data_IF_841236491770
#
_entry.id   IF_841236491770
#
_cell.length_a   1.000
_cell.length_b   1.000
_cell.length_c   1.000
_cell.angle_alpha   90.00
_cell.angle_beta   90.00
_cell.angle_gamma   90.00
#
_symmetry.space_group_name_H-M   'P 1'
#
loop_
_entity.id
_entity.type
_entity.pdbx_description
1 polymer ?
#
# COMPACT_ATOMS: atom_id res chain seq x y z
N UNK A 1 6.21 19.10 -10.06
CA UNK A 1 5.69 18.54 -9.65
C UNK A 1 5.36 18.85 -8.40
N UNK A 2 4.65 19.28 -7.12
CA UNK A 2 5.07 18.93 -5.96
C UNK A 2 4.44 17.67 -5.25
N UNK A 3 5.30 16.42 -5.10
CA UNK A 3 4.22 15.48 -4.67
C UNK A 3 4.66 15.25 -2.79
N UNK A 4 3.44 15.29 -2.92
CA UNK A 4 3.13 14.95 -0.95
C UNK A 4 3.94 14.36 -0.35
N UNK A 5 4.49 14.70 0.86
CA UNK A 5 5.07 13.66 1.70
C UNK A 5 4.57 12.28 2.23
N UNK A 6 3.60 12.29 2.28
CA UNK A 6 2.46 11.29 2.57
C UNK A 6 3.04 10.14 1.30
N UNK A 7 3.22 10.45 0.51
CA UNK A 7 3.08 9.67 -1.10
C UNK A 7 4.89 9.50 -1.01
N UNK A 8 5.68 9.91 -0.51
CA UNK A 8 7.04 9.89 -0.65
C UNK A 8 7.20 8.89 0.48
N UNK A 9 7.08 8.89 2.21
CA UNK A 9 7.37 7.89 2.90
C UNK A 9 6.06 6.48 2.33
N UNK A 10 5.26 6.50 1.90
CA UNK A 10 4.28 5.22 1.72
C UNK A 10 5.41 4.62 0.06
N UNK A 11 5.72 5.86 -0.37
CA UNK A 11 6.35 4.55 -1.97
C UNK A 11 7.64 4.27 -1.20
N UNK A 12 8.42 4.37 -0.63
CA UNK A 12 9.83 3.86 0.02
C UNK A 12 9.45 2.53 0.63
N UNK A 13 8.12 2.65 1.43
CA UNK A 13 8.09 1.35 2.30
C UNK A 13 7.33 0.48 1.26
N UNK A 14 6.69 0.86 0.64
CA UNK A 14 6.10 -0.18 -0.34
C UNK A 14 7.02 -0.72 -1.45
N UNK A 15 7.78 0.35 -2.29
CA UNK A 15 8.92 -0.14 -2.97
C UNK A 15 10.16 -1.04 -2.18
N UNK A 16 10.48 -0.72 -1.06
CA UNK A 16 11.41 -1.60 -0.68
C UNK A 16 10.84 -3.09 -0.22
N UNK A 17 9.36 -3.19 0.42
CA UNK A 17 8.78 -3.94 0.32
C UNK A 17 8.18 -5.31 -1.23
N UNK A 18 8.10 -4.56 -1.85
CA UNK A 18 7.94 -5.08 -3.84
C UNK A 18 9.37 -5.53 -3.99
N UNK A 19 10.47 -5.24 -3.85
CA UNK A 19 11.49 -5.35 -4.38
C UNK A 19 12.21 -6.75 -3.20
N UNK A 20 11.85 -6.80 -2.71
CA UNK A 20 12.57 -8.13 -1.32
C UNK A 20 11.57 -9.08 -1.96
N UNK A 21 10.09 -8.99 -2.17
CA UNK A 21 10.00 -10.42 -2.77
C UNK A 21 10.06 -10.58 -4.35
N UNK A 22 10.16 -9.61 -4.92
CA UNK A 22 10.91 -9.97 -6.32
C UNK A 22 12.14 -10.76 -6.07
N UNK A 23 12.83 -10.05 -5.45
CA UNK A 23 14.23 -10.66 -5.00
C UNK A 23 14.41 -12.24 -4.58
N UNK A 24 13.33 -12.74 -3.69
CA UNK A 24 13.24 -13.73 -2.97
C UNK A 24 12.69 -14.43 -4.02
N UNK A 25 11.77 -14.32 -4.83
CA UNK A 25 11.05 -15.58 -5.84
C UNK A 25 11.92 -15.68 -6.80
N UNK A 26 12.85 -14.77 -7.17
CA UNK A 26 14.17 -15.00 -8.47
C UNK A 26 15.24 -15.80 -7.68
N UNK A 27 15.27 -15.51 -6.64
CA UNK A 27 16.97 -16.37 -5.80
C UNK A 27 16.23 -17.77 -5.35
N UNK A 28 14.87 -17.92 -4.81
CA UNK A 28 13.71 -19.52 -5.49
C UNK A 28 14.43 -20.19 -6.34
N UNK A 29 14.10 -19.45 -7.12
CA UNK A 29 14.00 -20.42 -8.65
C UNK A 29 15.17 -20.39 -8.89
N UNK A 30 16.18 -19.36 -8.87
CA UNK A 30 17.72 -19.51 -9.20
C UNK A 30 18.42 -20.51 -8.05
N UNK A 31 17.84 -21.05 -6.96
CA UNK A 31 18.14 -22.16 -5.78
C UNK A 31 17.59 -23.53 -6.14
N UNK A 32 16.48 -23.26 -7.13
CA UNK A 32 15.66 -24.71 -7.48
C UNK A 32 17.08 -25.04 -9.13
N UNK A 33 16.94 -24.12 -9.53
CA UNK A 33 17.47 -24.36 -11.13
C UNK A 33 19.17 -24.93 -11.23
N UNK A 34 19.69 -24.22 -10.14
CA UNK A 34 21.40 -24.20 -9.35
C UNK A 34 21.24 -25.96 -8.91
N UNK A 35 20.74 -26.88 -8.54
CA UNK A 35 20.20 -27.84 -8.03
C UNK A 35 21.33 -29.23 -8.99
N UNK A 36 20.33 -28.75 -10.34
CA UNK A 36 21.03 -29.42 -11.48
C UNK A 36 21.88 -28.87 -12.90
N UNK A 37 22.22 -27.93 -12.79
CA UNK A 37 22.56 -26.41 -13.56
C UNK A 37 23.48 -25.94 -13.38
N UNK A 38 24.57 -25.03 -14.57
CA UNK A 38 25.19 -24.36 -14.18
C UNK A 38 24.70 -22.97 -13.61
N UNK A 39 25.47 -22.46 -12.85
CA UNK A 39 25.31 -20.72 -12.21
C UNK A 39 24.41 -19.96 -13.62
N UNK A 40 25.21 -20.10 -14.82
CA UNK A 40 24.65 -19.34 -15.73
C UNK A 40 23.33 -19.61 -16.17
N UNK A 41 23.32 -21.11 -16.48
CA UNK A 41 22.25 -21.75 -17.17
C UNK A 41 20.78 -21.71 -16.16
N UNK A 42 21.73 -21.91 -14.95
CA UNK A 42 20.39 -21.70 -13.66
C UNK A 42 19.90 -20.26 -13.79
N UNK A 43 20.06 -19.20 -13.80
CA UNK A 43 20.37 -17.74 -13.83
C UNK A 43 19.38 -17.73 -15.17
N UNK A 44 19.94 -18.13 -16.24
CA UNK A 44 19.10 -17.82 -17.73
C UNK A 44 17.39 -18.55 -17.41
N UNK A 45 17.24 -19.88 -16.86
CA UNK A 45 16.65 -20.34 -16.58
C UNK A 45 15.18 -19.80 -15.36
N UNK A 46 15.93 -19.42 -14.56
CA UNK A 46 15.51 -18.88 -13.27
C UNK A 46 14.56 -17.40 -13.59
N UNK A 47 15.23 -17.00 -14.99
CA UNK A 47 14.85 -15.63 -15.12
C UNK A 47 13.61 -16.21 -16.19
N UNK A 48 13.79 -16.74 -16.76
CA UNK A 48 12.69 -17.14 -17.55
C UNK A 48 11.36 -17.69 -17.01
N UNK A 49 11.17 -17.80 -15.96
CA UNK A 49 10.75 -18.64 -15.17
C UNK A 49 9.50 -17.34 -14.32
N UNK A 50 10.85 -16.43 -13.62
CA UNK A 50 10.46 -15.42 -13.04
C UNK A 50 10.00 -14.19 -13.11
N UNK A 51 10.41 -14.17 -14.53
CA UNK A 51 10.13 -12.88 -15.30
C UNK A 51 8.22 -12.88 -15.44
N UNK A 52 7.96 -14.14 -16.21
CA UNK A 52 6.09 -13.53 -16.02
C UNK A 52 5.00 -13.69 -15.11
N UNK A 53 5.88 -14.41 -14.49
CA UNK A 53 5.12 -14.32 -12.45
C UNK A 53 5.23 -13.02 -11.83
N UNK A 54 6.63 -12.42 -11.79
CA UNK A 54 6.54 -11.40 -11.38
C UNK A 54 5.93 -10.22 -12.09
N UNK A 55 6.36 -10.33 -12.97
CA UNK A 55 5.18 -9.13 -14.12
C UNK A 55 3.74 -9.70 -14.09
N UNK A 56 3.40 -10.66 -13.80
CA UNK A 56 1.34 -10.66 -13.94
C UNK A 56 1.54 -9.98 -12.58
N UNK A 57 2.05 -10.31 -11.10
CA UNK A 57 1.89 -10.07 -10.34
C UNK A 57 1.86 -8.44 -10.02
N UNK A 58 3.06 -7.93 -10.42
CA UNK A 58 2.81 -6.42 -10.62
C UNK A 58 2.00 -6.18 -11.32
N UNK A 59 1.44 -6.27 -12.51
CA UNK A 59 0.69 -5.72 -13.53
C UNK A 59 -0.87 -5.95 -12.50
N UNK A 60 -0.83 -6.52 -11.75
CA UNK A 60 -2.31 -6.27 -10.67
C UNK A 60 -1.96 -5.46 -9.68
N UNK A 61 -0.78 -5.45 -8.87
CA UNK A 61 -0.45 -3.94 -7.93
C UNK A 61 -0.85 -3.05 -8.68
N UNK A 62 -0.08 -2.73 -9.74
CA UNK A 62 0.17 -1.20 -10.92
C UNK A 62 -1.65 -1.12 -11.27
N UNK A 63 -2.39 -1.94 -11.46
CA UNK A 63 -3.47 -1.81 -12.20
C UNK A 63 -4.53 -1.49 -10.77
N UNK A 64 -4.41 -2.12 -9.87
CA UNK A 64 -4.97 -1.53 -8.33
C UNK A 64 -4.72 0.13 -7.97
N UNK A 65 -3.30 0.09 -8.06
CA UNK A 65 -2.68 1.52 -7.54
C UNK A 65 -2.99 2.94 -9.03
N UNK A 66 -2.76 2.50 -10.28
CA UNK A 66 -3.40 3.14 -10.75
C UNK A 66 -5.21 3.38 -10.53
N UNK A 67 -6.32 2.75 -10.18
CA UNK A 67 -7.34 2.81 -9.69
C UNK A 67 -7.26 4.13 -8.97
N UNK A 68 -6.77 4.24 -7.70
CA UNK A 68 -6.34 5.52 -7.28
C UNK A 68 -6.48 6.86 -8.07
N UNK A 69 -6.20 7.10 -9.20
CA UNK A 69 -5.98 7.87 -10.25
C UNK A 69 -7.55 8.34 -10.65
N UNK A 70 -8.39 7.58 -10.16
CA UNK A 70 -10.09 8.20 -10.45
C UNK A 70 -10.57 8.33 -9.19
N UNK A 71 -9.79 8.67 -8.28
CA UNK A 71 -10.37 9.78 -7.03
C UNK A 71 -10.26 10.75 -7.49
N UNK A 72 -11.38 11.77 -6.86
CA UNK A 72 -11.78 13.41 -6.94
C UNK A 72 -10.58 13.93 -6.24
N UNK A 73 -10.13 13.63 -5.28
CA UNK A 73 -8.74 14.23 -4.52
C UNK A 73 -7.70 14.07 -4.99
N UNK A 74 -7.10 15.24 -5.60
CA UNK A 74 -5.57 15.46 -6.02
C UNK A 74 -4.84 14.19 -5.04
N UNK A 75 -4.55 14.59 -4.31
CA UNK A 75 -3.94 13.19 -2.97
C UNK A 75 -3.45 11.87 -4.23
N UNK A 76 -4.94 11.18 -4.68
CA UNK A 76 -5.03 10.13 -5.11
C UNK A 76 -4.32 10.20 -6.52
N UNK A 77 -4.45 10.88 -7.57
CA UNK A 77 -3.15 10.85 -8.47
C UNK A 77 -1.85 11.17 -8.10
N UNK A 78 -1.51 11.80 -7.32
CA UNK A 78 -0.11 12.04 -6.73
C UNK A 78 0.52 10.65 -6.15
N UNK A 79 -0.22 9.73 -5.37
CA UNK A 79 -0.03 8.59 -4.98
C UNK A 79 0.13 7.58 -6.22
N UNK A 80 -1.24 7.34 -7.09
CA UNK A 80 -1.01 6.78 -8.35
C UNK A 80 0.44 6.41 -9.08
N UNK A 81 0.66 8.04 -8.92
CA UNK A 81 1.82 8.33 -9.70
C UNK A 81 3.14 7.51 -9.25
N UNK A 82 3.45 8.03 -8.12
CA UNK A 82 4.71 8.01 -7.46
C UNK A 82 4.62 6.48 -7.09
N UNK A 83 3.57 5.66 -6.95
CA UNK A 83 3.71 3.98 -6.45
C UNK A 83 3.69 3.62 -7.76
N UNK A 84 3.09 3.76 -9.15
CA UNK A 84 3.38 3.16 -9.72
C UNK A 84 4.76 3.18 -10.40
N UNK A 85 5.19 4.35 -10.50
CA UNK A 85 6.72 4.27 -10.86
C UNK A 85 7.78 4.23 -10.41
N UNK A 86 7.67 3.77 -8.61
CA UNK A 86 8.46 3.19 -7.90
C UNK A 86 8.16 1.49 -7.95
N UNK A 87 7.01 1.31 -8.17
CA UNK A 87 6.59 -0.52 -8.90
C UNK A 87 7.66 -0.97 -10.30
N UNK A 88 7.11 0.07 -10.77
CA UNK A 88 7.91 0.04 -12.20
C UNK A 88 9.59 0.04 -12.14
N UNK A 89 10.22 0.96 -11.68
CA UNK A 89 11.53 0.84 -10.63
C UNK A 89 12.88 -0.10 -10.15
N UNK A 90 11.53 -0.54 -9.17
CA UNK A 90 11.55 -1.61 -8.57
C UNK A 90 11.67 -3.10 -9.53
N UNK A 91 10.80 -3.09 -10.51
CA UNK A 91 11.10 -4.09 -11.33
C UNK A 91 12.35 -4.22 -12.38
N UNK A 92 12.49 -3.38 -12.76
CA UNK A 92 13.44 -2.95 -13.36
C UNK A 92 15.13 -3.32 -12.86
N UNK A 93 15.27 -2.59 -11.51
CA UNK A 93 16.15 -2.80 -11.01
C UNK A 93 16.24 -4.55 -10.36
N UNK A 94 15.46 -5.02 -10.10
CA UNK A 94 15.01 -6.23 -9.76
C UNK A 94 15.76 -7.32 -11.05
N UNK A 95 15.07 -7.32 -11.94
CA UNK A 95 15.39 -7.78 -13.24
C UNK A 95 16.71 -7.61 -14.11
N UNK A 96 17.58 -6.26 -13.60
CA UNK A 96 18.89 -6.12 -13.77
C UNK A 96 20.29 -6.29 -12.83
N UNK A 97 19.62 -5.85 -11.59
CA UNK A 97 20.93 -6.04 -10.39
C UNK A 97 20.70 -7.51 -10.05
N UNK A 98 19.32 -8.10 -9.70
CA UNK A 98 20.08 -9.50 -9.24
C UNK A 98 20.76 -10.46 -10.03
N UNK A 99 20.13 -10.91 -11.34
CA UNK A 99 20.79 -11.69 -12.02
C UNK A 99 22.29 -11.48 -11.79
N UNK A 100 23.10 -10.62 -11.61
CA UNK A 100 24.52 -10.04 -11.25
C UNK A 100 24.81 -10.62 -10.06
N UNK A 101 24.10 -9.99 -9.13
CA UNK A 101 24.72 -10.62 -7.93
C UNK A 101 24.55 -12.25 -7.32
N UNK A 102 23.39 -12.65 -7.93
CA UNK A 102 23.22 -14.07 -7.93
C UNK A 102 24.47 -14.99 -8.45
N UNK A 103 24.62 -14.39 -9.93
CA UNK A 103 25.89 -15.08 -10.68
C UNK A 103 27.71 -14.47 -9.49
N UNK A 104 27.16 -13.50 -8.84
CA UNK A 104 28.33 -13.08 -8.06
C UNK A 104 28.78 -13.86 -7.12
N UNK A 105 27.28 -14.04 -6.37
CA UNK A 105 27.77 -14.40 -4.81
C UNK A 105 27.14 -16.23 -5.24
N UNK A 106 27.20 -17.08 -6.34
CA UNK A 106 26.73 -18.19 -6.52
C UNK A 106 27.86 -19.11 -5.91
N UNK A 107 29.09 -19.00 -5.77
CA UNK A 107 30.38 -19.60 -5.03
C UNK A 107 30.01 -19.40 -3.73
N UNK A 108 29.73 -18.38 -3.24
CA UNK A 108 29.19 -18.12 -1.68
C UNK A 108 28.33 -19.04 -1.03
N UNK A 109 27.05 -18.71 -2.05
CA UNK A 109 25.95 -19.69 -1.59
C UNK A 109 25.97 -20.55 -1.79
N UNK A 110 26.86 -21.90 -2.92
CA UNK A 110 27.69 -22.98 -3.10
C UNK A 110 27.79 -23.44 -1.34
N UNK A 111 28.88 -22.32 -1.23
CA UNK A 111 29.82 -23.19 0.18
C UNK A 111 28.67 -23.27 1.70
N UNK A 112 27.89 -21.89 1.55
CA UNK A 112 27.00 -22.02 2.98
C UNK A 112 25.69 -22.33 2.68
N UNK A 113 25.47 -23.59 1.92
CA UNK A 113 24.45 -24.09 1.65
C UNK A 113 23.87 -24.84 2.68
N UNK A 114 22.36 -24.46 3.76
CA UNK A 114 22.28 -25.62 4.70
C UNK A 114 20.96 -26.29 4.66
N UNK A 115 20.87 -27.46 4.97
CA UNK A 115 19.39 -27.54 4.88
C UNK A 115 18.22 -27.07 5.01
N UNK A 116 17.24 -27.70 4.43
CA UNK A 116 16.06 -26.48 4.36
C UNK A 116 15.44 -26.35 5.38
N UNK A 117 15.47 -24.94 6.23
CA UNK A 117 14.70 -24.92 7.61
C UNK A 117 13.66 -25.07 7.44
N UNK A 118 12.82 -25.11 6.07
CA UNK A 118 11.39 -25.29 6.18
C UNK A 118 10.64 -26.40 6.11
N UNK A 119 9.83 -26.79 7.47
CA UNK A 119 9.24 -28.30 7.63
C UNK A 119 8.19 -28.43 6.00
N UNK A 120 8.28 -30.14 5.80
CA UNK A 120 7.52 -30.10 4.92
C UNK A 120 5.81 -29.49 4.51
N UNK A 121 5.48 -29.10 4.04
CA UNK A 121 4.30 -27.80 3.70
C UNK A 121 3.09 -28.41 2.61
N UNK A 122 3.82 -30.12 2.61
CA UNK A 122 3.06 -30.80 1.91
C UNK A 122 1.59 -31.13 2.31
N UNK A 123 1.58 -31.35 3.65
CA UNK A 123 0.25 -31.66 4.38
C UNK A 123 -0.35 -30.12 4.43
N UNK A 124 -0.18 -28.82 4.34
CA UNK A 124 -0.91 -27.27 3.99
C UNK A 124 -1.46 -27.63 2.48
N UNK A 125 -1.00 -28.34 1.43
CA UNK A 125 -0.87 -28.44 0.23
C UNK A 125 -2.05 -29.03 -0.03
N UNK A 126 -2.06 -30.35 1.08
CA UNK A 126 -3.85 -31.29 1.16
C UNK A 126 -4.61 -30.99 1.55
N UNK A 127 -4.41 -29.86 2.62
CA UNK A 127 -5.75 -29.67 3.36
C UNK A 127 -6.08 -28.38 2.80
N UNK A 128 -5.50 -27.57 1.96
CA UNK A 128 -5.51 -26.50 1.09
C UNK A 128 -6.66 -27.02 -0.61
N UNK A 129 -6.50 -28.01 -1.10
CA UNK A 129 -6.54 -28.98 -2.02
C UNK A 129 -7.99 -29.40 -0.96
N UNK A 130 -7.84 -30.16 0.16
CA UNK A 130 -9.41 -31.05 0.64
C UNK A 130 -10.79 -29.73 0.56
N UNK A 131 -10.14 -28.48 1.11
CA UNK A 131 -11.22 -27.69 1.80
C UNK A 131 -11.24 -26.58 0.17
N UNK A 132 -10.41 -26.71 -0.28
CA UNK A 132 -10.94 -25.89 -2.21
C UNK A 132 -12.43 -25.71 -2.26
N UNK A 133 -13.70 -26.56 -1.82
CA UNK A 133 -14.87 -26.23 -2.27
C UNK A 133 -15.80 -25.60 -1.12
N UNK A 134 -15.22 -25.41 0.14
CA UNK A 134 -15.62 -24.50 1.75
C UNK A 134 -14.88 -23.16 1.33
N UNK A 135 -13.36 -23.25 1.07
CA UNK A 135 -13.29 -22.13 1.32
C UNK A 135 -13.49 -20.97 0.88
N UNK A 136 -13.74 -20.82 -0.95
CA UNK A 136 -14.32 -19.40 -1.85
C UNK A 136 -15.71 -19.20 -1.33
N UNK A 137 -16.57 -20.33 -1.04
CA UNK A 137 -17.83 -19.58 -0.67
C UNK A 137 -17.62 -19.10 0.53
N UNK A 138 -16.75 -19.86 1.73
CA UNK A 138 -17.10 -18.94 3.01
C UNK A 138 -16.33 -17.62 3.20
N UNK A 139 -15.16 -17.31 2.73
CA UNK A 139 -14.62 -15.78 2.03
C UNK A 139 -15.81 -15.03 1.42
N UNK A 140 -16.27 -15.73 -0.06
CA UNK A 140 -17.51 -14.78 -0.40
C UNK A 140 -18.33 -13.87 0.99
N UNK A 141 -18.57 -14.43 1.90
CA UNK A 141 -19.73 -14.43 3.02
C UNK A 141 -18.83 -13.67 3.90
N UNK A 142 -17.39 -13.59 3.93
CA UNK A 142 -16.92 -12.76 5.05
C UNK A 142 -16.78 -11.69 3.94
N UNK A 143 -16.54 -12.03 2.91
CA UNK A 143 -16.68 -10.49 2.13
C UNK A 143 -17.58 -9.70 1.90
N UNK A 144 -18.69 -10.35 1.74
CA UNK A 144 -20.19 -9.55 1.90
C UNK A 144 -20.60 -8.62 3.40
N UNK A 145 -19.80 -9.52 4.47
CA UNK A 145 -19.94 -8.97 5.95
C UNK A 145 -19.28 -8.24 6.19
N UNK A 146 -17.66 -8.13 5.77
CA UNK A 146 -16.86 -7.27 5.52
C UNK A 146 -17.10 -5.77 4.87
N UNK A 147 -17.80 -5.98 3.75
CA UNK A 147 -18.14 -5.11 2.66
C UNK A 147 -19.47 -4.16 3.74
N UNK A 148 -20.50 -4.74 4.64
CA UNK A 148 -21.39 -4.43 5.16
C UNK A 148 -21.27 -3.72 6.14
N UNK A 149 -19.82 -4.17 7.25
CA UNK A 149 -19.08 -3.15 8.27
C UNK A 149 -18.71 -2.27 7.79
N UNK A 150 -17.98 -2.28 6.91
CA UNK A 150 -17.16 -1.29 6.39
C UNK A 150 -18.04 0.33 5.75
N UNK A 151 -19.52 -0.15 5.61
CA UNK A 151 -20.36 0.97 5.32
C UNK A 151 -20.78 2.02 6.55
N UNK A 152 -20.71 0.98 7.54
CA UNK A 152 -20.98 1.37 8.81
C UNK A 152 -20.11 2.37 9.86
N UNK A 153 -18.86 2.11 8.77
CA UNK A 153 -17.67 2.66 9.81
C UNK A 153 -17.59 4.44 9.51
N UNK A 154 -18.08 5.21 10.62
CA UNK A 154 -17.91 6.96 10.82
C UNK A 154 -16.06 7.00 10.27
N UNK A 155 -16.00 7.81 8.36
CA UNK A 155 -14.96 8.09 8.05
C UNK A 155 -14.82 9.54 8.85
N UNK A 156 -13.64 9.09 9.35
CA UNK A 156 -12.84 10.65 9.92
C UNK A 156 -12.18 11.53 8.56
N UNK A 157 -12.31 12.37 8.70
CA UNK A 157 -12.04 13.87 7.74
C UNK A 157 -10.98 14.76 7.91
N UNK A 158 -10.69 14.98 9.26
CA UNK A 158 -9.84 15.55 9.48
C UNK A 158 -8.52 15.18 10.24
N UNK A 159 -7.86 16.09 10.09
CA UNK A 159 -6.35 15.48 10.29
C UNK A 159 -6.38 15.72 12.19
N UNK A 160 -7.20 16.73 12.81
CA UNK A 160 -7.35 16.94 14.11
C UNK A 160 -7.60 15.33 14.65
N UNK A 161 -8.17 14.62 14.09
CA UNK A 161 -9.24 13.53 14.64
C UNK A 161 -8.44 11.92 14.41
N UNK A 162 -7.18 12.16 13.79
CA UNK A 162 -6.05 10.84 13.87
C UNK A 162 -5.50 10.85 15.15
N UNK A 163 -6.31 10.11 15.83
CA UNK A 163 -5.59 9.32 17.19
C UNK A 163 -3.79 9.09 16.47
N UNK A 164 -2.96 9.29 17.20
CA UNK A 164 -1.63 8.35 17.09
C UNK A 164 -1.70 7.34 18.34
N UNK A 165 -0.53 6.75 18.07
CA UNK A 165 -0.91 5.76 18.85
C UNK A 165 0.30 6.31 20.46
N UNK A 166 1.13 7.43 20.15
CA UNK A 166 1.95 8.07 20.96
C UNK A 166 1.74 9.51 20.93
N UNK A 167 0.36 10.29 21.57
CA UNK A 167 0.11 11.77 21.59
C UNK A 167 1.51 12.49 22.54
N UNK A 168 1.70 13.33 21.31
CA UNK A 168 2.47 14.01 21.57
C UNK A 168 1.93 15.53 22.63
N UNK A 169 3.05 15.88 23.57
CA UNK A 169 2.47 17.43 23.84
C UNK A 169 1.66 18.68 23.81
N UNK A 170 1.41 18.70 22.26
CA UNK A 170 0.55 19.60 21.27
C UNK A 170 -0.47 18.63 21.46
N UNK A 171 -0.99 17.08 21.00
CA UNK A 171 -2.21 16.47 21.07
C UNK A 171 -2.63 16.40 22.17
N UNK A 172 -1.75 16.31 23.23
CA UNK A 172 -2.50 16.34 24.75
C UNK A 172 -2.96 17.62 25.11
N UNK A 173 -2.04 18.81 24.61
CA UNK A 173 -2.90 19.81 25.08
C UNK A 173 -4.12 20.47 24.24
N UNK A 174 -4.02 20.13 22.58
CA UNK A 174 -5.23 20.21 22.33
C UNK A 174 -6.70 19.14 22.62
N UNK A 175 -7.05 17.94 22.94
CA UNK A 175 -7.33 17.16 23.31
C UNK A 175 -8.05 17.50 24.59
N UNK A 176 -7.31 18.32 25.51
CA UNK A 176 -8.20 19.00 26.75
C UNK A 176 -8.15 19.92 26.84
N UNK A 177 -8.03 21.12 25.52
CA UNK A 177 -9.01 22.48 25.20
C UNK A 177 -10.44 21.57 24.71
N UNK A 178 -10.65 20.81 23.61
CA UNK A 178 -11.55 20.50 23.11
C UNK A 178 -12.64 19.81 24.09
N UNK A 179 -11.80 18.62 25.20
CA UNK A 179 -12.67 18.41 26.30
C UNK A 179 -13.40 19.43 27.24
N UNK A 180 -12.51 21.09 27.26
CA UNK A 180 -12.91 21.34 28.34
C UNK A 180 -13.98 22.51 27.52
N UNK A 181 -13.77 22.95 25.99
CA UNK A 181 -14.13 24.10 25.87
C UNK A 181 -15.35 23.01 24.10
N UNK A 182 -15.39 22.44 24.03
CA UNK A 182 -16.10 21.55 22.87
C UNK A 182 -15.05 21.76 21.63
N UNK A 183 -15.61 21.26 20.61
CA UNK A 183 -15.13 20.95 19.39
C UNK A 183 -15.56 22.42 18.85
N UNK A 184 -15.06 23.50 18.39
CA UNK A 184 -14.88 24.77 17.92
C UNK A 184 -14.37 24.69 16.07
N UNK A 185 -14.87 23.83 15.35
CA UNK A 185 -14.47 24.10 13.49
C UNK A 185 -14.18 25.41 13.40
N UNK A 186 -13.24 26.14 12.86
CA UNK A 186 -13.62 27.64 12.71
C UNK A 186 -13.63 26.96 10.69
N UNK A 187 -14.57 27.77 10.06
CA UNK A 187 -14.67 27.66 9.01
C UNK A 187 -14.38 29.18 8.51
N UNK A 188 -13.69 29.43 7.24
CA UNK A 188 -13.39 30.98 7.18
C UNK A 188 -14.37 30.84 5.39
N UNK A 189 -15.46 31.59 5.77
CA UNK A 189 -15.77 31.92 4.31
C UNK A 189 -15.20 33.10 3.95
N UNK A 190 -15.00 33.09 2.49
CA UNK A 190 -14.20 34.14 1.62
C UNK A 190 -14.87 34.66 0.42
N UNK A 191 -15.59 35.77 0.86
CA UNK A 191 -16.39 36.32 0.21
C UNK A 191 -15.84 37.27 -0.96
N UNK A 192 -16.20 38.10 -2.05
CA UNK A 192 -15.84 38.92 -2.71
C UNK A 192 -16.29 40.41 -1.83
N UNK A 193 -15.00 41.12 -2.03
CA UNK A 193 -15.33 42.23 -1.18
C UNK A 193 -15.82 43.15 -2.05
N UNK A 194 -16.79 44.27 -1.20
CA UNK A 194 -17.47 45.63 -1.97
C UNK A 194 -19.00 45.33 -2.09
N UNK A 195 -19.55 43.74 -2.18
CA UNK A 195 -20.90 43.66 -1.96
C UNK A 195 -21.57 43.69 -0.45
N UNK A 196 -21.78 44.47 0.58
CA UNK A 196 -22.41 44.32 1.73
C UNK A 196 -23.19 43.72 2.23
N UNK A 197 -24.19 44.05 1.26
CA UNK A 197 -25.81 43.44 0.66
C UNK A 197 -25.86 41.80 1.05
N UNK A 198 -24.83 40.86 0.20
CA UNK A 198 -24.56 39.87 -0.21
C UNK A 198 -24.23 39.28 0.91
N UNK A 199 -23.29 39.73 1.64
CA UNK A 199 -22.56 39.73 2.90
C UNK A 199 -23.10 39.47 4.04
N UNK A 200 -24.71 40.59 4.26
CA UNK A 200 -25.42 40.32 5.34
C UNK A 200 -26.57 39.18 5.33
N UNK A 201 -26.72 39.12 3.80
CA UNK A 201 -27.59 38.26 3.04
C UNK A 201 -27.02 36.18 3.78
N UNK A 202 -25.99 36.22 3.59
CA UNK A 202 -24.93 35.18 3.59
C UNK A 202 -24.59 34.71 5.04
N UNK A 203 -24.81 36.00 5.99
CA UNK A 203 -24.63 35.85 7.69
C UNK A 203 -25.84 35.38 8.19
N UNK A 204 -26.77 35.88 7.54
CA UNK A 204 -28.39 35.42 7.98
C UNK A 204 -28.69 34.06 7.78
N UNK A 205 -28.10 33.49 6.21
CA UNK A 205 -28.40 32.40 6.29
C UNK A 205 -27.08 31.50 7.05
N UNK A 206 -26.30 31.66 7.34
CA UNK A 206 -25.20 31.01 8.36
C UNK A 206 -26.06 30.98 9.76
N UNK A 207 -26.14 32.07 10.16
CA UNK A 207 -27.23 31.75 11.15
C UNK A 207 -28.07 30.96 11.29
N UNK A 208 -29.07 30.76 10.28
CA UNK A 208 -30.09 29.69 10.38
C UNK A 208 -29.39 28.55 10.26
N UNK A 209 -28.51 28.38 10.05
CA UNK A 209 -27.87 26.59 9.56
C UNK A 209 -28.01 26.03 11.55
N UNK A 210 -28.37 25.23 11.79
CA UNK A 210 -28.12 24.80 13.31
C UNK A 210 -26.94 24.36 13.65
N UNK A 211 -26.02 23.97 12.95
CA UNK A 211 -24.89 23.32 13.16
C UNK A 211 -23.66 24.57 13.08
N UNK A 212 -23.90 25.71 12.76
CA UNK A 212 -23.21 26.75 12.93
C UNK A 212 -23.94 27.54 14.17
N UNK A 213 -22.10 27.58 15.43
CA UNK A 213 -22.91 28.26 16.23
C UNK A 213 -21.30 29.50 16.46
#
# INVERSE_FOLDING_TARGET
GTVSFISISVAVVLQLALAIDYAIILCHRFSDERETRTARDACITALSKAIPEISASSLTTVSGLAALGFMEFKIGLDMALVLVKAILFSLLSVFTLMPGLLMLFSPLMDRTRHKKLLPNITPIGKFAVKTRRVVPPLFAILLVGAFILSNRCPFVYSYNNIETANMNERQTAYFKIQNTFGTNNMVALVVPSGNYDAEAKILKELDACPEVK
#
